data_IF_916029922892
#
_entry.id   IF_916029922892
#
_cell.length_a   1.000
_cell.length_b   1.000
_cell.length_c   1.000
_cell.angle_alpha   90.00
_cell.angle_beta   90.00
_cell.angle_gamma   90.00
#
_symmetry.space_group_name_H-M   'P 1'
#
loop_
_entity.id
_entity.type
_entity.pdbx_description
1 polymer ?
#
# COMPACT_ATOMS: atom_id res chain seq x y z
N UNK A 1 -12.82 -18.02 12.05
CA UNK A 1 -13.49 -17.20 10.82
C UNK A 1 -12.23 -16.13 10.56
N UNK A 2 -11.75 -15.42 9.66
CA UNK A 2 -10.98 -14.53 9.90
C UNK A 2 -12.00 -13.47 9.77
N UNK A 3 -11.39 -11.72 9.94
CA UNK A 3 -12.15 -10.84 10.55
C UNK A 3 -13.03 -10.42 9.31
N UNK A 4 -11.90 -10.47 8.03
CA UNK A 4 -12.73 -10.59 7.17
C UNK A 4 -13.86 -11.29 6.02
N UNK A 5 -13.64 -12.24 6.88
CA UNK A 5 -14.72 -13.51 6.36
C UNK A 5 -16.31 -13.41 7.18
N UNK A 6 -15.78 -12.60 8.65
CA UNK A 6 -17.26 -12.24 9.45
C UNK A 6 -17.81 -11.11 8.53
N UNK A 7 -16.70 -9.47 8.42
CA UNK A 7 -17.42 -8.50 7.77
C UNK A 7 -18.08 -8.55 6.79
N UNK A 8 -17.60 -10.11 5.87
CA UNK A 8 -18.37 -10.08 4.46
C UNK A 8 -19.50 -11.03 4.65
N UNK A 9 -19.68 -11.97 5.05
CA UNK A 9 -21.37 -12.25 6.08
C UNK A 9 -22.13 -11.15 6.32
N UNK A 10 -21.49 -10.33 7.20
CA UNK A 10 -22.80 -9.49 7.75
C UNK A 10 -23.06 -8.35 6.26
N UNK A 11 -21.87 -7.69 5.75
CA UNK A 11 -22.10 -6.90 3.99
C UNK A 11 -23.22 -7.88 3.82
N UNK A 12 -23.02 -9.29 3.21
CA UNK A 12 -23.87 -10.34 2.28
C UNK A 12 -25.12 -10.34 3.26
N UNK A 13 -25.30 -11.00 4.45
CA UNK A 13 -26.28 -10.86 4.90
C UNK A 13 -27.27 -9.32 5.16
N UNK A 14 -26.79 -8.62 4.66
CA UNK A 14 -27.39 -7.07 5.08
C UNK A 14 -27.61 -6.53 3.31
N UNK A 15 -27.83 -7.45 2.53
CA UNK A 15 -27.73 -7.63 0.46
C UNK A 15 -27.08 -6.10 0.57
N UNK A 16 -26.31 -5.60 1.27
CA UNK A 16 -25.39 -4.24 0.63
C UNK A 16 -24.63 -4.54 -0.66
N UNK A 17 -23.93 -3.72 -1.45
CA UNK A 17 -23.07 -3.73 -2.43
C UNK A 17 -21.75 -4.67 -2.07
N UNK A 18 -21.26 -5.43 -2.72
CA UNK A 18 -20.50 -6.47 -2.89
C UNK A 18 -19.20 -5.35 -3.36
N UNK A 19 -19.05 -4.68 -4.29
CA UNK A 19 -17.98 -3.86 -4.79
C UNK A 19 -17.80 -2.68 -4.41
N UNK A 20 -18.79 -2.15 -3.03
CA UNK A 20 -18.54 -1.02 -1.98
C UNK A 20 -17.67 -2.16 -0.86
N UNK A 21 -17.71 -3.08 -0.52
CA UNK A 21 -17.16 -3.38 0.50
C UNK A 21 -15.82 -4.58 -0.40
N UNK A 22 -15.59 -4.40 -1.28
CA UNK A 22 -14.18 -4.74 -2.24
C UNK A 22 -13.42 -3.63 -1.87
N UNK A 23 -14.05 -2.10 -2.48
CA UNK A 23 -13.59 -0.85 -2.93
C UNK A 23 -13.15 -0.39 -1.55
N UNK A 24 -13.69 -0.35 -0.17
CA UNK A 24 -13.56 0.33 1.26
C UNK A 24 -12.75 -0.82 1.67
N UNK A 25 -12.49 -1.91 1.42
CA UNK A 25 -11.28 -2.75 1.78
C UNK A 25 -10.18 -3.03 1.59
N UNK A 26 -10.30 -2.32 0.12
CA UNK A 26 -8.87 -2.16 -0.95
C UNK A 26 -8.56 -1.23 -0.31
N UNK A 27 -9.19 -0.13 0.09
CA UNK A 27 -9.07 1.26 0.67
C UNK A 27 -8.08 1.22 1.80
N UNK A 28 -8.44 0.48 2.83
CA UNK A 28 -7.83 0.60 3.74
C UNK A 28 -6.54 0.22 3.58
N UNK A 29 -6.63 -1.21 2.99
CA UNK A 29 -5.28 -2.17 3.12
C UNK A 29 -4.20 -1.71 2.32
N UNK A 30 -4.43 -0.57 1.27
CA UNK A 30 -3.30 0.25 0.58
C UNK A 30 -3.17 1.29 1.92
N UNK A 31 -4.01 2.22 2.57
CA UNK A 31 -3.61 2.94 3.23
C UNK A 31 -2.55 2.62 4.51
N UNK A 32 -3.10 0.91 4.43
CA UNK A 32 -2.13 0.67 5.79
C UNK A 32 -0.70 -0.30 5.07
N UNK A 33 -0.69 -0.21 3.87
CA UNK A 33 0.44 -0.68 3.45
C UNK A 33 1.50 0.43 3.17
N UNK A 34 1.12 1.69 3.05
CA UNK A 34 1.86 2.74 2.56
C UNK A 34 2.41 3.32 4.05
N UNK A 35 1.63 2.92 5.25
CA UNK A 35 1.68 3.07 6.54
C UNK A 35 3.30 2.37 6.77
N UNK A 36 3.46 1.04 6.00
CA UNK A 36 4.31 0.48 6.52
C UNK A 36 5.52 0.45 5.69
N UNK A 37 5.24 1.20 4.52
CA UNK A 37 6.32 1.04 3.60
C UNK A 37 7.05 2.32 4.16
N UNK A 38 6.62 3.64 4.75
CA UNK A 38 6.97 4.55 5.16
C UNK A 38 7.76 3.76 6.48
N UNK A 39 7.73 3.74 6.95
CA UNK A 39 8.38 2.66 8.34
C UNK A 39 9.49 1.79 7.99
N UNK A 40 9.07 1.41 7.29
CA UNK A 40 10.01 0.23 6.42
C UNK A 40 11.67 1.30 5.57
N UNK A 41 11.25 2.24 4.77
CA UNK A 41 12.09 3.17 4.24
C UNK A 41 12.65 4.36 5.53
N UNK A 42 12.10 4.94 6.90
CA UNK A 42 12.80 5.51 7.80
C UNK A 42 13.55 4.59 8.78
N UNK A 43 12.90 3.35 9.04
CA UNK A 43 13.89 2.18 9.47
C UNK A 43 13.41 1.87 11.07
N UNK A 44 11.86 2.76 11.57
CA UNK A 44 11.33 2.66 12.93
C UNK A 44 9.69 3.16 12.63
N UNK A 45 9.08 2.80 13.60
CA UNK A 45 7.61 2.97 13.72
C UNK A 45 7.38 4.13 13.94
N UNK A 46 5.99 4.92 13.95
CA UNK A 46 5.73 6.20 14.41
C UNK A 46 5.64 6.23 16.27
N UNK A 47 6.48 7.30 16.92
CA UNK A 47 6.72 7.91 18.12
C UNK A 47 8.17 6.61 18.50
N UNK A 48 8.20 5.94 17.53
CA UNK A 48 9.33 5.13 19.14
C UNK A 48 10.85 6.13 18.42
N UNK A 49 11.50 5.93 19.59
CA UNK A 49 12.81 6.92 20.48
C UNK A 49 13.58 6.70 19.50
N UNK A 50 14.22 5.31 18.18
CA UNK A 50 15.01 5.08 17.46
C UNK A 50 14.65 6.13 16.27
N UNK A 51 13.69 7.00 16.26
CA UNK A 51 13.53 7.98 15.19
C UNK A 51 14.26 9.38 15.54
N UNK A 52 14.22 9.39 17.09
CA UNK A 52 14.87 10.86 17.50
C UNK A 52 16.83 10.97 16.76
N UNK A 53 16.98 11.46 16.62
CA UNK A 53 18.08 12.56 15.89
C UNK A 53 18.18 11.53 14.37
N UNK A 54 17.75 10.99 13.94
CA UNK A 54 17.75 9.94 12.91
C UNK A 54 18.41 10.98 11.67
N UNK A 55 18.18 11.70 11.40
CA UNK A 55 18.29 13.49 10.21
C UNK A 55 17.17 13.26 9.27
N UNK A 56 16.21 12.12 9.58
CA UNK A 56 14.58 12.54 8.68
C UNK A 56 13.73 12.02 9.69
N UNK A 57 12.60 12.74 9.55
CA UNK A 57 11.39 12.09 10.10
C UNK A 57 10.03 11.98 9.38
N UNK A 58 9.08 11.56 9.72
CA UNK A 58 7.88 11.38 9.51
C UNK A 58 7.00 13.28 9.48
N UNK A 59 6.46 13.62 8.40
CA UNK A 59 5.83 15.08 7.94
C UNK A 59 4.60 15.14 7.18
N UNK A 60 3.79 14.69 7.80
CA UNK A 60 2.40 14.61 7.51
C UNK A 60 1.96 13.63 6.54
N UNK A 61 1.13 13.93 5.65
CA UNK A 61 0.02 13.24 4.63
C UNK A 61 -0.23 13.49 3.60
N UNK A 62 -0.87 13.32 2.25
CA UNK A 62 -1.25 14.16 1.48
C UNK A 62 -2.37 13.04 1.10
N UNK A 63 -3.40 13.42 0.55
CA UNK A 63 -5.10 12.93 0.04
C UNK A 63 -4.58 12.93 -1.69
N UNK A 64 -4.42 11.43 -2.05
CA UNK A 64 -4.38 11.30 -3.32
C UNK A 64 -5.94 10.18 -3.96
N UNK A 65 -6.67 10.47 -5.26
CA UNK A 65 -7.82 9.93 -5.56
C UNK A 65 -7.04 8.83 -6.29
N UNK A 66 -7.34 7.34 -6.37
CA UNK A 66 -6.86 6.22 -7.26
C UNK A 66 -8.36 5.48 -7.74
N UNK A 67 -8.03 5.09 -8.83
CA UNK A 67 -9.05 4.80 -9.78
C UNK A 67 -8.78 3.20 -10.12
N UNK A 68 -9.88 2.39 -9.20
CA UNK A 68 -9.60 1.07 -9.06
C UNK A 68 -10.74 0.22 -9.71
N UNK A 69 -11.11 -0.80 -10.30
CA UNK A 69 -12.33 -1.51 -10.83
C UNK A 69 -13.38 -1.53 -10.30
N UNK A 70 -13.41 -1.45 -8.81
CA UNK A 70 -14.64 -1.33 -7.83
C UNK A 70 -14.70 0.32 -7.39
N UNK A 71 -14.18 1.25 -8.27
CA UNK A 71 -14.25 2.70 -8.03
C UNK A 71 -13.35 3.35 -7.01
N UNK A 72 -13.45 4.46 -7.05
CA UNK A 72 -12.68 5.49 -6.43
C UNK A 72 -12.28 5.62 -4.93
N UNK A 73 -10.91 4.83 -4.69
CA UNK A 73 -10.68 5.24 -3.14
C UNK A 73 -9.68 6.05 -3.07
N UNK A 74 -9.54 6.57 -1.98
CA UNK A 74 -9.21 7.81 -1.03
C UNK A 74 -7.68 7.32 -0.67
N UNK A 75 -6.25 7.70 -0.93
CA UNK A 75 -4.99 7.25 -0.49
C UNK A 75 -4.56 8.04 0.51
N UNK A 76 -4.11 8.30 1.43
CA UNK A 76 -3.23 8.86 2.20
C UNK A 76 -1.95 8.62 2.68
N UNK A 77 -1.61 9.47 1.63
CA UNK A 77 0.05 8.86 1.21
C UNK A 77 0.57 9.48 2.28
N UNK A 78 1.74 8.99 2.88
CA UNK A 78 2.79 9.51 4.27
C UNK A 78 3.54 10.45 3.55
N UNK A 79 4.74 10.85 4.29
CA UNK A 79 5.76 11.98 3.83
C UNK A 79 6.83 11.82 5.11
N UNK A 80 8.29 12.42 4.02
CA UNK A 80 8.97 12.14 5.06
C UNK A 80 9.44 13.81 4.90
N UNK A 81 10.62 14.23 5.96
CA UNK A 81 10.60 15.19 6.40
C UNK A 81 11.92 15.87 4.70
N UNK A 82 12.43 15.20 4.66
CA UNK A 82 13.72 15.82 3.51
C UNK A 82 13.05 15.24 2.05
N UNK A 83 11.85 14.56 2.07
CA UNK A 83 11.05 14.33 0.87
C UNK A 83 11.63 13.20 -0.28
N UNK A 84 12.28 12.57 0.36
CA UNK A 84 12.88 11.60 -0.23
C UNK A 84 12.60 10.01 -0.07
N UNK A 85 11.06 10.13 0.47
CA UNK A 85 10.48 8.89 0.41
C UNK A 85 9.44 9.33 -0.79
N UNK A 86 9.58 7.65 -1.67
CA UNK A 86 8.25 7.60 -2.76
C UNK A 86 7.98 5.68 -2.64
N UNK A 87 6.33 6.24 -2.52
CA UNK A 87 6.41 4.83 -2.63
C UNK A 87 6.14 3.97 -3.44
N UNK A 88 6.65 2.84 -2.97
CA UNK A 88 7.05 1.86 -4.57
C UNK A 88 5.30 0.83 -4.87
N UNK A 89 4.43 1.00 -3.84
CA UNK A 89 3.12 0.77 -3.96
C UNK A 89 2.12 1.19 -5.04
N UNK A 90 2.94 2.81 -5.25
CA UNK A 90 1.91 3.55 -6.20
C UNK A 90 3.14 4.21 -7.24
N UNK A 91 3.30 4.02 -8.18
CA UNK A 91 3.88 4.66 -9.01
C UNK A 91 4.03 6.28 -8.78
N UNK A 92 4.51 7.33 -9.16
CA UNK A 92 4.61 8.73 -9.37
C UNK A 92 3.55 8.83 -10.23
N UNK A 93 2.13 9.81 -9.64
CA UNK A 93 1.83 10.26 -10.89
C UNK A 93 0.65 9.70 -11.55
N UNK A 94 1.10 7.79 -11.17
CA UNK A 94 -0.43 7.06 -11.95
C UNK A 94 -1.43 6.87 -11.05
N UNK A 95 -2.73 7.37 -11.70
CA UNK A 95 -4.45 7.49 -11.46
C UNK A 95 -4.79 6.26 -11.17
N UNK A 96 -4.54 5.78 -11.94
CA UNK A 96 -5.02 4.09 -12.41
C UNK A 96 -3.69 2.80 -12.43
N UNK A 97 -3.58 1.66 -11.85
CA UNK A 97 -3.42 0.53 -12.02
C UNK A 97 -3.76 -1.03 -11.99
N UNK A 98 -3.87 -1.43 -12.84
CA UNK A 98 -4.94 -2.71 -13.24
C UNK A 98 -4.26 -3.50 -12.54
N UNK A 99 -2.63 -3.84 -12.05
CA UNK A 99 -2.10 -4.74 -11.68
C UNK A 99 -2.16 -5.16 -10.18
N UNK A 100 -1.86 -3.73 -9.52
CA UNK A 100 -1.99 -3.38 -8.08
C UNK A 100 -3.65 -4.56 -7.55
N UNK A 101 -4.71 -4.41 -8.15
CA UNK A 101 -6.15 -4.81 -7.46
C UNK A 101 -5.94 -6.20 -7.67
N UNK A 102 -5.49 -6.88 -8.45
CA UNK A 102 -5.63 -8.27 -8.87
C UNK A 102 -4.75 -9.02 -7.71
N UNK A 103 -2.92 -8.04 -7.17
CA UNK A 103 -2.48 -8.65 -6.27
C UNK A 103 -3.50 -8.37 -4.83
N UNK A 104 -4.20 -7.54 -4.69
CA UNK A 104 -4.64 -7.47 -3.30
C UNK A 104 -5.95 -8.52 -3.36
N UNK A 105 -6.43 -8.68 -4.34
CA UNK A 105 -7.85 -9.65 -4.48
C UNK A 105 -7.30 -10.92 -4.63
N UNK A 106 -5.74 -11.17 -5.10
CA UNK A 106 -5.26 -12.80 -4.27
C UNK A 106 -4.83 -12.76 -3.22
N UNK A 107 -4.24 -12.07 -2.57
CA UNK A 107 -3.90 -11.98 -1.42
C UNK A 107 -5.39 -12.04 -0.40
N UNK A 108 -6.53 -11.91 -0.71
CA UNK A 108 -7.31 -12.11 -0.25
C UNK A 108 -8.48 -13.59 -0.39
N UNK A 109 -7.88 -14.01 -1.71
CA UNK A 109 -8.38 -15.07 -2.66
C UNK A 109 -8.04 -16.15 -1.35
N UNK A 110 -6.27 -16.42 -1.47
CA UNK A 110 -5.82 -17.20 -0.73
C UNK A 110 -5.49 -17.31 0.72
N UNK A 111 -6.06 -16.59 1.55
CA UNK A 111 -5.84 -16.64 3.10
C UNK A 111 -4.76 -16.87 3.28
N UNK A 112 -4.07 -15.82 2.66
CA UNK A 112 -2.27 -16.18 2.62
C UNK A 112 -1.98 -14.36 4.27
N UNK A 113 -1.37 -15.52 4.76
CA UNK A 113 -0.82 -14.03 6.22
C UNK A 113 -0.31 -13.34 6.14
N UNK A 114 -0.18 -11.99 6.90
CA UNK A 114 0.54 -10.93 6.65
C UNK A 114 2.02 -11.14 6.75
N UNK A 115 2.10 -12.14 7.13
CA UNK A 115 3.76 -12.74 6.68
C UNK A 115 4.28 -13.21 5.67
N UNK A 116 3.46 -14.25 4.92
CA UNK A 116 3.43 -14.71 4.15
C UNK A 116 3.35 -13.87 2.88
N UNK A 117 2.37 -12.50 2.99
CA UNK A 117 2.70 -11.53 2.32
C UNK A 117 3.69 -10.46 2.06
N UNK A 118 4.27 -10.83 3.50
CA UNK A 118 5.76 -9.37 3.27
C UNK A 118 6.46 -10.41 2.64
N UNK A 119 6.90 -11.86 2.72
CA UNK A 119 7.53 -12.64 1.65
C UNK A 119 7.67 -12.76 0.45
N UNK A 120 6.04 -12.82 -0.15
CA UNK A 120 5.57 -13.11 -1.47
C UNK A 120 6.13 -11.34 -2.08
N UNK A 121 5.95 -10.25 -1.11
CA UNK A 121 6.60 -9.54 -1.64
C UNK A 121 7.97 -8.94 -1.80
N UNK A 122 8.47 -9.20 -0.77
CA UNK A 122 9.92 -9.52 -0.85
C UNK A 122 10.92 -9.94 -1.93
N UNK A 123 9.78 -11.45 -2.45
CA UNK A 123 10.12 -11.79 -3.06
C UNK A 123 10.27 -11.79 -4.64
N UNK A 124 9.27 -11.18 -4.88
CA UNK A 124 8.72 -10.50 -6.10
C UNK A 124 9.61 -9.07 -6.37
N UNK A 125 9.36 -8.46 -5.29
CA UNK A 125 10.69 -6.63 -5.39
C UNK A 125 11.68 -7.12 -5.07
N UNK A 126 12.03 -8.00 -4.13
CA UNK A 126 13.54 -7.93 -4.11
C UNK A 126 14.35 -8.05 -5.18
N UNK A 127 13.86 -8.55 -6.27
CA UNK A 127 14.75 -8.72 -8.09
C UNK A 127 14.63 -7.47 -8.27
N UNK A 128 14.03 -6.48 -7.96
CA UNK A 128 13.70 -5.34 -8.42
C UNK A 128 14.19 -3.93 -7.66
N UNK A 129 15.02 -4.19 -6.75
CA UNK A 129 15.54 -3.66 -5.88
C UNK A 129 17.26 -3.45 -6.49
N UNK A 130 17.63 -4.30 -7.60
CA UNK A 130 18.69 -3.86 -8.45
C UNK A 130 18.64 -2.90 -9.57
N UNK A 131 17.20 -2.60 -9.99
CA UNK A 131 16.71 -1.81 -11.20
C UNK A 131 16.29 -0.38 -10.64
N UNK A 132 16.35 0.24 -9.58
CA UNK A 132 16.49 1.64 -9.21
C UNK A 132 17.82 2.18 -8.68
N UNK A 133 18.81 1.49 -9.15
CA UNK A 133 20.14 2.01 -9.32
C UNK A 133 20.49 2.53 -10.63
N UNK A 134 20.12 3.91 -10.85
CA UNK A 134 20.68 4.45 -11.99
C UNK A 134 20.33 4.41 -13.07
N UNK A 135 20.41 5.40 -13.74
CA UNK A 135 20.17 5.31 -15.91
C UNK A 135 19.10 4.77 -16.11
N UNK A 136 17.83 5.33 -16.92
CA UNK A 136 17.21 5.05 -18.58
C UNK A 136 16.38 5.98 -18.97
N UNK A 137 16.37 7.47 -18.61
CA UNK A 137 16.78 7.92 -20.08
C UNK A 137 16.97 9.53 -20.12
N UNK A 138 18.06 9.48 -20.49
CA UNK A 138 18.08 10.68 -21.44
C UNK A 138 18.03 10.57 -22.77
N UNK A 139 17.24 10.55 -23.63
CA UNK A 139 17.58 10.71 -25.16
C UNK A 139 17.01 11.94 -25.60
N UNK A 140 17.66 13.13 -25.16
CA UNK A 140 17.61 13.93 -26.16
C UNK A 140 18.82 15.18 -25.88
#
# INVERSE_FOLDING_TARGET
MTQFTTELLNFLAQKQDIDEFFRSSLEIAMNDLLQVELSAFLGYEPYEKEGYNTGNSRNGTYSRQFETKYGLVNLIIPRDRNGEFSPVLLPSYARREDHLEEIVIKLYQTGVTTREISDIIKRMYGDHLFLSGSLVTKRL
#
